data_IF_159885902183
#
_entry.id   IF_159885902183
#
_cell.length_a   1.000
_cell.length_b   1.000
_cell.length_c   1.000
_cell.angle_alpha   90.00
_cell.angle_beta   90.00
_cell.angle_gamma   90.00
#
_symmetry.space_group_name_H-M   'P 1'
#
loop_
_entity.id
_entity.type
_entity.pdbx_description
1 polymer ?
#
# COMPACT_ATOMS: atom_id res chain seq x y z
N UNK A 1 7.10 9.33 0.90
CA UNK A 1 5.37 9.31 0.64
C UNK A 1 4.76 8.11 0.25
N UNK A 2 3.37 7.87 0.52
CA UNK A 2 3.16 6.45 -0.22
C UNK A 2 1.90 7.06 -0.43
N UNK A 3 1.16 6.23 -1.28
CA UNK A 3 0.07 6.15 -2.45
C UNK A 3 -0.61 5.14 -1.74
N UNK A 4 -2.17 5.03 -1.84
CA UNK A 4 -2.64 4.26 -1.47
C UNK A 4 -3.74 4.11 -3.05
N UNK A 5 -3.98 2.92 -3.79
CA UNK A 5 -4.66 2.74 -4.72
C UNK A 5 -5.49 1.66 -4.51
N UNK A 6 -6.99 1.68 -4.78
CA UNK A 6 -7.99 0.42 -4.57
C UNK A 6 -8.19 -0.31 -5.94
N UNK A 7 -8.06 -1.13 -6.04
CA UNK A 7 -8.26 -1.76 -6.70
C UNK A 7 -9.60 -2.66 -6.64
N UNK A 8 -10.87 -2.58 -7.46
CA UNK A 8 -12.04 -3.16 -7.20
C UNK A 8 -12.34 -4.35 -8.52
N UNK A 9 -12.15 -5.31 -8.07
CA UNK A 9 -12.16 -6.92 -9.24
C UNK A 9 -13.24 -7.30 -9.07
N UNK A 10 -14.35 -7.61 -9.67
CA UNK A 10 -15.67 -8.60 -9.77
C UNK A 10 -16.02 -8.83 -8.60
N UNK A 11 -15.06 -10.00 -7.66
CA UNK A 11 -15.44 -10.35 -6.59
C UNK A 11 -14.32 -9.95 -5.39
N UNK A 12 -13.73 -8.87 -5.56
CA UNK A 12 -12.89 -8.93 -4.63
C UNK A 12 -12.60 -7.37 -4.80
N UNK A 13 -11.66 -6.99 -3.30
CA UNK A 13 -11.40 -5.80 -3.17
C UNK A 13 -9.72 -5.82 -2.91
N UNK A 14 -8.72 -5.09 -3.28
CA UNK A 14 -7.51 -4.81 -3.03
C UNK A 14 -6.90 -3.59 -3.05
N UNK A 15 -6.49 -3.40 -2.16
CA UNK A 15 -5.12 -1.75 -1.91
C UNK A 15 -3.82 -1.99 -2.23
N UNK A 16 -3.34 -1.28 -3.12
CA UNK A 16 -2.01 -0.99 -3.73
C UNK A 16 -1.42 -0.08 -3.06
N UNK A 17 -0.62 -0.41 -2.39
CA UNK A 17 0.60 0.67 -1.22
C UNK A 17 1.67 0.61 -2.18
N UNK A 18 2.00 1.87 -2.53
CA UNK A 18 2.93 2.37 -3.06
C UNK A 18 3.87 3.42 -2.23
N UNK A 19 5.22 2.89 -1.90
CA UNK A 19 5.59 4.07 -0.71
C UNK A 19 7.12 4.15 -1.59
N UNK A 20 7.22 5.61 -1.76
CA UNK A 20 8.04 6.01 -2.40
C UNK A 20 9.34 6.75 -1.46
N UNK A 21 10.92 6.05 -1.77
CA UNK A 21 11.72 5.66 -0.87
C UNK A 21 12.94 7.13 -1.28
N UNK A 22 12.72 7.22 -2.50
CA UNK A 22 13.43 8.35 -2.58
C UNK A 22 14.55 7.87 -4.28
N UNK A 23 15.75 8.07 -4.57
CA UNK A 23 16.65 7.92 -5.68
C UNK A 23 17.63 7.06 -5.03
N UNK A 24 18.15 6.58 -6.12
CA UNK A 24 19.71 5.40 -5.77
C UNK A 24 20.61 6.38 -6.49
N UNK A 25 21.96 5.57 -6.00
CA UNK A 25 23.37 6.76 -6.45
C UNK A 25 22.46 7.05 -8.47
N UNK A 26 22.80 6.03 -8.63
CA UNK A 26 22.18 6.35 -10.15
C UNK A 26 21.13 7.03 -11.07
N UNK A 27 20.42 8.07 -9.61
CA UNK A 27 19.12 8.61 -10.11
C UNK A 27 17.67 7.71 -10.64
N UNK A 28 18.04 6.40 -10.09
CA UNK A 28 16.59 5.57 -10.48
C UNK A 28 15.50 6.13 -9.14
N UNK A 29 14.21 5.99 -9.57
CA UNK A 29 13.31 6.32 -8.31
C UNK A 29 13.32 4.68 -8.10
N UNK A 30 13.41 4.79 -6.36
CA UNK A 30 13.04 3.62 -5.42
C UNK A 30 11.75 3.63 -5.02
N UNK A 31 11.34 2.51 -5.09
CA UNK A 31 9.53 2.22 -4.74
C UNK A 31 9.20 0.84 -4.67
N UNK A 32 8.77 0.87 -3.42
CA UNK A 32 8.36 -0.32 -2.48
C UNK A 32 6.40 -0.35 -2.80
N UNK A 33 5.95 -1.81 -3.23
CA UNK A 33 5.14 -2.21 -3.68
C UNK A 33 4.43 -3.14 -2.82
N UNK A 34 3.30 -2.90 -1.98
CA UNK A 34 2.52 -4.04 -0.96
C UNK A 34 1.27 -3.94 -1.93
N UNK A 35 0.88 -4.71 -1.92
CA UNK A 35 -0.67 -4.96 -2.58
C UNK A 35 -1.63 -5.85 -1.34
N UNK A 36 -2.23 -5.20 -0.49
CA UNK A 36 -3.12 -5.98 0.23
C UNK A 36 -4.40 -5.90 -0.07
N UNK A 37 -4.74 -7.16 -0.03
CA UNK A 37 -6.75 -7.81 -0.31
C UNK A 37 -7.26 -7.54 0.61
N UNK A 38 -8.31 -7.01 0.34
CA UNK A 38 -9.69 -7.07 0.99
C UNK A 38 -10.17 -8.26 2.03
N UNK A 39 -10.22 -8.53 3.34
CA UNK A 39 -11.00 -9.78 3.34
C UNK A 39 -12.37 -9.92 3.10
N UNK A 40 -13.05 -10.77 2.87
CA UNK A 40 -14.70 -10.82 2.32
C UNK A 40 -15.68 -10.30 3.94
N UNK A 41 -16.02 -9.14 3.69
CA UNK A 41 -17.16 -9.22 4.72
C UNK A 41 -16.54 -7.86 5.62
N UNK A 42 -15.64 -7.65 5.25
CA UNK A 42 -15.22 -5.67 5.78
C UNK A 42 -15.95 -4.73 5.21
N UNK A 43 -16.05 -3.79 6.11
CA UNK A 43 -16.56 -2.44 5.48
C UNK A 43 -15.63 -1.75 4.42
N UNK A 44 -15.98 -1.03 4.28
CA UNK A 44 -14.93 0.03 3.07
C UNK A 44 -14.30 0.68 4.19
N UNK A 45 -15.03 1.10 5.46
CA UNK A 45 -13.95 2.20 6.31
C UNK A 45 -12.76 1.38 7.35
N UNK A 46 -13.20 -0.08 7.56
CA UNK A 46 -12.08 -0.52 8.33
C UNK A 46 -11.26 -1.19 7.20
N UNK A 47 -11.26 -1.78 6.11
CA UNK A 47 -10.38 -1.80 5.19
C UNK A 47 -9.29 -0.48 5.28
N UNK A 48 -10.08 1.15 4.07
CA UNK A 48 -9.13 1.73 4.19
C UNK A 48 -8.51 2.32 5.83
N UNK A 49 -9.10 2.49 6.60
CA UNK A 49 -8.04 2.11 8.26
C UNK A 49 -6.83 1.69 8.36
N UNK A 50 -7.30 0.11 7.43
CA UNK A 50 -6.23 -1.28 7.96
C UNK A 50 -5.11 -0.87 6.62
N UNK A 51 -5.28 -0.16 5.34
CA UNK A 51 -4.33 -0.07 4.74
C UNK A 51 -3.75 1.37 4.49
N UNK A 52 -4.65 2.28 5.45
CA UNK A 52 -3.81 3.45 6.24
C UNK A 52 -2.42 3.18 7.20
N UNK A 53 -2.85 2.04 7.91
CA UNK A 53 -2.21 1.71 9.38
C UNK A 53 -0.74 0.97 8.08
N UNK A 54 -0.96 -0.23 7.33
CA UNK A 54 -0.26 -0.76 6.20
C UNK A 54 1.05 0.13 5.38
N UNK A 55 0.12 1.10 5.35
CA UNK A 55 0.99 2.61 4.47
C UNK A 55 2.05 3.09 5.50
N UNK A 56 1.29 3.23 6.53
CA UNK A 56 2.03 3.89 7.85
C UNK A 56 3.43 3.00 8.07
N UNK A 57 3.21 1.89 8.57
CA UNK A 57 3.85 0.81 8.99
C UNK A 57 4.95 0.55 7.31
N UNK A 58 5.16 0.79 6.39
CA UNK A 58 5.83 0.71 5.33
C UNK A 58 6.71 2.05 5.00
N UNK A 59 6.13 3.43 5.25
CA UNK A 59 6.65 4.69 5.47
C UNK A 59 7.70 4.19 6.59
N UNK A 60 7.87 3.92 7.42
CA UNK A 60 8.55 3.80 8.34
C UNK A 60 9.58 2.55 8.49
N UNK A 61 8.68 1.59 8.35
CA UNK A 61 10.14 0.48 7.84
C UNK A 61 10.15 0.12 6.32
N UNK A 62 10.76 0.67 5.72
CA UNK A 62 10.92 0.21 4.35
C UNK A 62 11.45 -1.15 3.99
N UNK A 63 12.01 -1.67 4.86
CA UNK A 63 12.32 -3.12 5.06
C UNK A 63 11.33 -4.37 4.24
N UNK A 64 10.01 -3.40 4.83
CA UNK A 64 8.51 -4.96 5.38
C UNK A 64 7.44 -4.96 4.38
N UNK A 65 8.16 -4.16 3.05
CA UNK A 65 7.27 -4.06 1.87
C UNK A 65 8.09 -4.75 1.09
#
# INVERSE_FOLDING_TARGET
>A
MATIQRIEGKNSVSDKITVHCGYDHEYRKIRHYKTWRVPDGWSVKRADREAQKIALDGVVNKSVI
#
